data_IF_808254405447
#
_entry.id   IF_808254405447
#
_cell.length_a   1.000
_cell.length_b   1.000
_cell.length_c   1.000
_cell.angle_alpha   90.00
_cell.angle_beta   90.00
_cell.angle_gamma   90.00
#
_symmetry.space_group_name_H-M   'P 1'
#
loop_
_entity.id
_entity.type
_entity.pdbx_description
1 polymer ?
#
# COMPACT_ATOMS: atom_id res chain seq x y z
N UNK A 1 -19.99 -11.24 -4.45
CA UNK A 1 -20.25 -11.75 -3.20
C UNK A 1 -19.06 -10.72 -2.43
N UNK A 2 -18.92 -9.86 -1.64
CA UNK A 2 -17.82 -9.18 -1.21
C UNK A 2 -17.20 -9.17 0.27
N UNK A 3 -16.97 -10.79 0.06
CA UNK A 3 -16.06 -11.03 1.75
C UNK A 3 -15.44 -9.86 2.26
N UNK A 4 -15.37 -9.03 2.44
CA UNK A 4 -14.77 -8.13 4.16
C UNK A 4 -14.30 -8.56 4.94
N UNK A 5 -12.99 -9.38 4.71
CA UNK A 5 -12.05 -10.38 5.48
C UNK A 5 -11.21 -9.04 6.27
N UNK A 6 -11.69 -8.56 7.19
CA UNK A 6 -11.14 -8.32 8.50
C UNK A 6 -10.63 -9.41 9.18
N UNK A 7 -10.00 -10.25 8.79
CA UNK A 7 -8.81 -11.26 9.33
C UNK A 7 -7.41 -11.22 9.76
N UNK A 8 -6.47 -10.91 8.89
CA UNK A 8 -4.92 -10.45 9.02
C UNK A 8 -4.95 -9.24 8.60
N UNK A 9 -3.20 -8.44 9.12
CA UNK A 9 -3.20 -7.86 8.32
C UNK A 9 -1.72 -8.40 7.19
N UNK A 10 -1.76 -7.66 6.41
CA UNK A 10 -0.96 -8.28 5.36
C UNK A 10 0.62 -8.29 5.78
N UNK A 11 1.17 -7.72 6.44
CA UNK A 11 2.34 -7.97 7.67
C UNK A 11 2.52 -9.52 7.85
N UNK A 12 1.04 -9.73 8.82
CA UNK A 12 1.06 -11.42 9.67
C UNK A 12 0.88 -12.41 8.51
N UNK A 13 -0.02 -11.84 7.27
CA UNK A 13 -0.24 -13.08 6.51
C UNK A 13 0.79 -13.31 5.50
N UNK A 14 1.69 -12.08 5.74
CA UNK A 14 3.31 -12.46 4.94
C UNK A 14 4.13 -13.09 5.73
N UNK A 15 4.04 -12.87 7.24
CA UNK A 15 5.13 -13.97 8.43
C UNK A 15 4.61 -15.70 8.06
N UNK A 16 3.14 -15.49 8.01
CA UNK A 16 2.48 -17.06 8.03
C UNK A 16 3.13 -17.71 6.40
N UNK A 17 3.06 -17.05 5.60
CA UNK A 17 3.42 -17.70 4.41
C UNK A 17 5.09 -18.22 4.56
N UNK A 18 5.93 -16.77 5.03
CA UNK A 18 7.39 -16.83 5.02
C UNK A 18 7.92 -17.98 6.11
N UNK A 19 7.24 -18.75 7.28
CA UNK A 19 7.13 -19.82 7.69
C UNK A 19 6.85 -20.91 7.07
N UNK A 20 5.65 -21.00 6.45
CA UNK A 20 5.54 -22.63 5.80
C UNK A 20 7.04 -22.24 4.35
N UNK A 21 7.13 -21.74 4.10
CA UNK A 21 7.74 -21.51 2.63
C UNK A 21 8.85 -20.29 2.95
N UNK A 22 9.89 -20.58 3.50
CA UNK A 22 11.31 -19.36 3.61
C UNK A 22 11.98 -19.36 2.12
N UNK A 23 12.04 -20.43 1.36
CA UNK A 23 12.65 -20.41 0.52
C UNK A 23 11.96 -19.53 -1.03
N UNK A 24 10.66 -19.39 -0.76
CA UNK A 24 9.74 -18.46 -1.48
C UNK A 24 9.49 -16.97 -1.50
N UNK A 25 9.40 -16.88 -0.21
CA UNK A 25 9.08 -16.14 0.84
C UNK A 25 10.25 -15.18 1.56
N UNK A 26 11.00 -14.56 0.98
CA UNK A 26 12.21 -14.00 1.86
C UNK A 26 11.66 -12.44 1.74
N UNK A 27 11.87 -12.10 3.60
CA UNK A 27 11.55 -10.73 3.35
C UNK A 27 12.72 -9.79 3.66
N UNK A 28 14.05 -10.29 3.73
CA UNK A 28 15.39 -9.61 3.38
C UNK A 28 15.73 -9.81 1.99
N UNK A 29 15.31 -10.68 1.27
CA UNK A 29 16.01 -10.88 -0.13
C UNK A 29 15.21 -11.75 -0.99
N UNK A 30 13.99 -10.94 -1.11
CA UNK A 30 12.86 -11.36 -2.10
C UNK A 30 12.98 -11.75 -3.71
N UNK A 31 12.89 -12.94 -3.71
CA UNK A 31 12.93 -13.36 -5.24
C UNK A 31 11.48 -13.57 -6.30
N UNK A 32 11.78 -13.20 -7.42
CA UNK A 32 10.45 -13.34 -8.89
C UNK A 32 9.61 -15.05 -8.59
N UNK A 33 8.53 -14.24 -7.82
CA UNK A 33 7.58 -15.89 -7.94
C UNK A 33 7.05 -16.19 -9.26
N UNK A 34 6.47 -17.70 -9.53
CA UNK A 34 6.14 -18.47 -9.72
C UNK A 34 4.94 -17.78 -10.40
N UNK A 35 4.33 -18.15 -11.86
CA UNK A 35 3.18 -17.32 -12.18
C UNK A 35 2.71 -18.59 -11.57
N UNK A 36 0.97 -18.44 -11.03
CA UNK A 36 0.08 -19.37 -10.66
C UNK A 36 0.58 -19.70 -9.43
N UNK A 37 1.23 -19.53 -8.10
CA UNK A 37 1.70 -20.02 -7.26
C UNK A 37 0.48 -19.80 -6.20
N UNK A 38 -0.25 -18.51 -6.33
CA UNK A 38 -1.27 -18.65 -5.81
C UNK A 38 -2.46 -20.03 -5.50
N UNK A 39 -2.62 -20.88 -6.87
CA UNK A 39 -3.24 -21.93 -6.63
C UNK A 39 -2.48 -23.31 -5.82
N UNK A 40 -0.99 -23.25 -6.09
CA UNK A 40 -0.71 -24.32 -5.39
C UNK A 40 -0.92 -24.21 -4.05
N UNK A 41 -0.42 -22.72 -3.35
CA UNK A 41 -0.73 -22.07 -2.20
C UNK A 41 -1.98 -22.36 -1.51
N UNK A 42 -3.45 -22.85 -2.10
CA UNK A 42 -4.53 -22.54 -2.02
C UNK A 42 -4.66 -23.87 -1.76
N UNK A 43 -3.80 -24.80 -2.35
CA UNK A 43 -4.16 -26.41 -2.17
C UNK A 43 -3.29 -27.03 -1.30
N UNK A 44 -2.11 -26.47 -0.81
CA UNK A 44 -1.45 -26.77 0.46
C UNK A 44 -1.40 -26.19 1.64
N UNK A 45 -2.07 -24.81 1.50
CA UNK A 45 -2.98 -24.38 2.90
C UNK A 45 -4.05 -23.65 2.86
N UNK A 46 -4.97 -24.09 3.15
CA UNK A 46 -6.42 -23.70 3.15
C UNK A 46 -6.95 -23.05 4.60
N UNK A 47 -5.89 -22.71 5.43
CA UNK A 47 -5.91 -21.87 6.47
C UNK A 47 -6.69 -20.34 6.20
N UNK A 48 -6.01 -19.89 4.95
CA UNK A 48 -6.20 -18.57 4.36
C UNK A 48 -7.17 -18.43 3.12
N UNK A 49 -8.30 -17.43 3.62
CA UNK A 49 -9.01 -17.01 2.34
C UNK A 49 -8.70 -16.64 1.21
N UNK A 50 -9.26 -16.87 0.10
CA UNK A 50 -8.69 -16.14 -1.36
C UNK A 50 -8.30 -14.68 -1.46
N UNK A 51 -9.25 -13.90 -0.27
CA UNK A 51 -9.03 -12.47 -0.36
C UNK A 51 -7.41 -11.78 0.47
N UNK A 52 -7.34 -13.02 2.18
CA UNK A 52 -6.07 -12.57 2.54
C UNK A 52 -4.91 -13.13 1.65
N UNK A 53 -4.80 -14.81 0.89
CA UNK A 53 -3.79 -14.77 0.05
C UNK A 53 -3.91 -13.36 -1.32
N UNK A 54 -4.63 -12.80 -1.53
CA UNK A 54 -4.84 -11.87 -2.73
C UNK A 54 -3.89 -10.85 -2.30
N UNK A 55 -4.02 -10.45 -0.70
CA UNK A 55 -3.99 -8.85 0.10
C UNK A 55 -2.22 -9.34 0.18
N UNK A 56 -1.74 -10.64 0.61
CA UNK A 56 -0.35 -11.03 1.00
C UNK A 56 0.58 -10.69 -0.20
N UNK A 57 -0.15 -11.12 -1.73
CA UNK A 57 0.54 -11.44 -2.74
C UNK A 57 0.80 -10.15 -3.40
N UNK A 58 -0.19 -9.06 -3.17
CA UNK A 58 -0.39 -7.52 -4.00
C UNK A 58 0.54 -6.88 -3.15
N UNK A 59 0.99 -6.89 -1.47
CA UNK A 59 1.83 -6.16 -0.52
C UNK A 59 3.36 -6.91 -0.96
N UNK A 60 3.53 -8.16 -1.45
CA UNK A 60 4.97 -8.85 -1.33
C UNK A 60 5.25 -7.99 -2.74
N UNK A 61 4.59 -8.58 -3.87
CA UNK A 61 4.39 -8.05 -5.41
C UNK A 61 5.29 -6.84 -5.89
N UNK A 62 4.19 -5.55 -4.41
CA UNK A 62 4.21 -3.88 -4.60
C UNK A 62 5.86 -4.14 -4.08
N UNK A 63 6.08 -4.81 -3.28
CA UNK A 63 7.02 -4.20 -2.14
C UNK A 63 8.71 -3.65 -3.03
N UNK A 64 9.20 -2.78 -2.91
CA UNK A 64 10.42 -2.35 -3.82
C UNK A 64 11.26 -2.77 -3.67
N UNK A 65 11.98 -4.23 -3.13
CA UNK A 65 12.56 -4.87 -3.28
C UNK A 65 12.82 -6.23 -4.22
N UNK A 66 11.09 -6.13 -4.19
CA UNK A 66 10.82 -7.44 -4.85
C UNK A 66 10.58 -6.86 -6.80
N UNK A 67 10.03 -5.95 -6.97
CA UNK A 67 10.21 -4.93 -7.65
C UNK A 67 11.91 -4.90 -8.32
N UNK A 68 12.84 -4.37 -7.95
CA UNK A 68 14.34 -3.99 -7.84
C UNK A 68 15.18 -5.87 -7.88
N UNK A 69 13.98 -6.69 -8.14
CA UNK A 69 14.75 -8.43 -8.62
C UNK A 69 13.42 -8.84 -9.95
N UNK A 70 12.77 -8.25 -10.43
CA UNK A 70 11.92 -8.37 -11.23
C UNK A 70 12.98 -7.85 -13.10
N UNK A 71 14.21 -8.91 -12.80
CA UNK A 71 15.19 -8.04 -14.42
C UNK A 71 14.86 -9.29 -15.05
N UNK A 72 14.98 -8.80 -16.26
CA UNK A 72 14.64 -9.85 -17.69
C UNK A 72 15.67 -11.15 -17.38
N UNK A 73 15.08 -12.13 -18.16
CA UNK A 73 15.94 -13.57 -18.14
C UNK A 73 16.33 -13.99 -16.62
N UNK A 74 15.57 -13.71 -15.33
CA UNK A 74 16.17 -13.80 -14.06
C UNK A 74 14.84 -15.09 -13.88
N UNK A 75 15.18 -16.11 -13.28
CA UNK A 75 14.49 -17.46 -13.23
C UNK A 75 13.50 -16.91 -11.82
N UNK A 76 12.05 -17.62 -12.10
CA UNK A 76 11.21 -17.06 -11.01
C UNK A 76 11.43 -18.58 -10.18
N UNK A 77 10.86 -18.79 -9.05
CA UNK A 77 10.89 -19.73 -8.42
C UNK A 77 9.70 -20.11 -7.68
N UNK A 78 9.69 -21.42 -7.34
CA UNK A 78 8.27 -22.39 -6.73
C UNK A 78 8.51 -22.21 -5.40
N UNK A 79 7.21 -22.45 -4.81
CA UNK A 79 7.17 -22.82 -3.09
C UNK A 79 8.35 -23.28 -2.27
N UNK A 80 8.87 -24.43 -3.22
CA UNK A 80 10.12 -25.38 -2.86
C UNK A 80 11.15 -24.77 -3.21
N UNK A 81 11.16 -23.60 -3.58
CA UNK A 81 12.86 -22.73 -4.32
C UNK A 81 12.82 -23.38 -5.62
N UNK A 82 12.85 -24.20 -6.51
CA UNK A 82 12.77 -24.93 -7.87
C UNK A 82 12.62 -23.43 -8.70
N UNK A 83 13.53 -23.52 -9.98
CA UNK A 83 13.22 -22.65 -10.84
C UNK A 83 11.94 -23.25 -11.77
N UNK A 84 11.12 -22.27 -11.87
CA UNK A 84 9.69 -22.56 -12.31
C UNK A 84 9.14 -21.15 -13.32
N UNK A 85 10.53 -21.49 -14.74
CA UNK A 85 9.93 -20.42 -15.25
C UNK A 85 10.83 -19.48 -15.51
N UNK A 86 10.55 -18.22 -16.15
CA UNK A 86 11.71 -17.15 -16.30
C UNK A 86 10.61 -15.84 -16.48
N UNK A 87 11.18 -14.65 -15.90
CA UNK A 87 11.17 -13.48 -16.29
C UNK A 87 10.86 -12.64 -17.20
N UNK A 88 9.60 -12.37 -18.05
CA UNK A 88 9.63 -11.86 -19.45
C UNK A 88 10.33 -9.86 -19.03
N UNK A 89 11.10 -9.55 -20.21
CA UNK A 89 11.10 -8.52 -20.79
C UNK A 89 9.67 -7.39 -20.55
N UNK A 90 8.95 -7.61 -20.48
CA UNK A 90 7.51 -6.93 -20.48
C UNK A 90 6.96 -7.06 -18.83
N UNK A 91 7.40 -8.48 -18.29
CA UNK A 91 7.73 -8.28 -16.67
C UNK A 91 8.50 -7.54 -16.22
N UNK A 92 9.76 -7.48 -16.79
CA UNK A 92 11.07 -6.60 -16.19
C UNK A 92 10.57 -4.84 -16.58
N UNK A 93 10.11 -4.51 -17.52
CA UNK A 93 9.81 -3.68 -17.84
C UNK A 93 9.00 -2.78 -16.92
N UNK A 94 7.49 -3.49 -16.56
CA UNK A 94 6.38 -3.06 -15.43
C UNK A 94 7.18 -2.59 -14.53
N UNK A 95 7.95 -3.44 -14.06
CA UNK A 95 8.59 -3.45 -12.62
C UNK A 95 9.83 -2.65 -12.69
N UNK A 96 10.35 -1.60 -13.88
CA UNK A 96 10.84 -0.83 -13.80
C UNK A 96 10.34 0.53 -13.68
N UNK A 97 8.98 0.85 -14.46
CA UNK A 97 8.24 1.55 -14.34
C UNK A 97 7.28 2.27 -13.17
N UNK A 98 6.91 0.83 -12.53
CA UNK A 98 6.71 1.18 -11.00
C UNK A 98 7.89 1.60 -10.08
N UNK A 99 9.14 0.99 -10.03
CA UNK A 99 9.81 1.80 -9.12
C UNK A 99 10.07 3.29 -9.70
N UNK A 100 9.99 3.81 -10.78
CA UNK A 100 10.00 5.14 -10.99
C UNK A 100 9.34 6.08 -10.60
N UNK A 101 7.57 5.51 -11.11
CA UNK A 101 6.67 5.92 -10.62
C UNK A 101 6.36 6.06 -8.99
N UNK A 102 6.88 5.42 -8.80
CA UNK A 102 7.21 5.11 -7.22
C UNK A 102 8.15 6.41 -6.13
N UNK A 103 9.57 6.57 -7.16
CA UNK A 103 10.45 7.43 -6.96
C UNK A 103 10.21 9.15 -6.76
N UNK A 104 9.42 9.09 -7.95
CA UNK A 104 8.85 10.39 -8.43
C UNK A 104 7.42 10.97 -6.79
N UNK A 105 6.88 9.99 -6.69
CA UNK A 105 6.20 9.86 -5.58
C UNK A 105 6.49 10.41 -4.42
N UNK A 106 7.86 10.12 -4.21
CA UNK A 106 8.89 10.23 -3.11
C UNK A 106 9.48 11.39 -3.13
N UNK A 107 10.22 12.02 -4.46
CA UNK A 107 10.84 13.07 -4.17
C UNK A 107 9.49 14.26 -3.88
N UNK A 108 8.36 14.39 -5.04
CA UNK A 108 7.11 14.80 -4.48
C UNK A 108 6.75 15.69 -3.88
N UNK A 109 7.60 14.43 -2.95
CA UNK A 109 6.43 14.55 -0.69
C UNK A 109 7.52 15.16 -0.39
N UNK A 110 9.04 15.77 -1.08
CA UNK A 110 10.43 15.80 0.27
C UNK A 110 10.73 17.03 -0.87
N UNK A 111 9.82 18.02 -1.06
CA UNK A 111 10.14 19.33 -1.37
C UNK A 111 10.40 20.04 -0.62
N UNK A 112 11.38 20.76 0.21
CA UNK A 112 11.37 20.95 1.23
C UNK A 112 10.98 23.00 0.31
N UNK A 113 9.84 23.89 1.99
CA UNK A 113 10.06 24.64 2.30
C UNK A 113 11.88 25.53 2.28
N UNK A 114 12.30 26.62 2.02
CA UNK A 114 13.92 26.57 2.23
C UNK A 114 13.52 27.22 3.86
N UNK A 115 13.86 26.39 4.54
CA UNK A 115 13.96 26.36 5.90
C UNK A 115 15.66 27.19 5.88
N UNK A 116 15.67 28.84 6.30
CA UNK A 116 16.38 29.60 6.52
C UNK A 116 17.32 29.21 8.20
N UNK A 117 18.76 29.38 8.79
CA UNK A 117 19.52 28.35 9.29
C UNK A 117 19.24 28.65 10.57
N UNK A 118 19.65 27.32 11.28
CA UNK A 118 19.16 27.67 12.93
C UNK A 118 20.38 27.99 14.21
N UNK A 119 19.93 29.45 14.63
CA UNK A 119 20.95 29.64 15.74
C UNK A 119 20.00 29.92 17.09
N UNK A 120 21.25 28.94 18.16
CA UNK A 120 20.50 28.34 19.48
C UNK A 120 21.62 28.78 20.73
N UNK A 121 21.19 28.54 21.94
CA UNK A 121 20.49 28.89 22.63
C UNK A 121 20.19 29.90 23.94
N UNK A 122 19.79 29.50 25.12
CA UNK A 122 18.81 28.81 25.80
C UNK A 122 18.15 29.70 26.70
N UNK A 123 16.82 29.20 27.22
CA UNK A 123 15.91 29.55 28.29
C UNK A 123 15.59 31.16 28.83
N UNK A 124 14.44 30.85 29.80
CA UNK A 124 13.78 30.10 30.34
C UNK A 124 12.22 30.78 30.22
N UNK A 125 11.06 29.75 30.64
CA UNK A 125 9.43 30.30 30.55
C UNK A 125 9.30 31.54 31.67
N UNK A 126 8.46 32.20 31.47
CA UNK A 126 7.11 31.46 32.63
C UNK A 126 5.84 31.66 31.41
N UNK A 127 4.73 31.17 32.57
CA UNK A 127 3.58 30.95 32.03
C UNK A 127 2.75 33.07 32.16
N UNK A 128 1.63 33.26 31.61
CA UNK A 128 0.63 33.83 32.16
C UNK A 128 -1.04 33.82 30.98
N UNK A 129 -1.99 33.89 31.76
CA UNK A 129 -3.33 33.91 31.29
C UNK A 129 -4.15 35.15 31.27
N UNK A 130 -5.06 35.20 29.57
CA UNK A 130 -5.88 35.76 29.46
C UNK A 130 -6.37 35.20 28.25
N UNK A 131 -7.56 34.91 28.36
CA UNK A 131 -8.89 35.31 28.85
C UNK A 131 -9.40 36.96 28.26
N UNK A 132 -9.78 36.61 27.00
CA UNK A 132 -11.22 37.95 26.63
C UNK A 132 -11.79 37.03 25.14
N UNK A 133 -12.57 36.63 24.57
CA UNK A 133 -13.99 37.00 24.85
C UNK A 133 -14.97 37.58 23.59
N UNK A 134 -14.88 37.02 22.57
CA UNK A 134 -16.35 37.10 21.73
C UNK A 134 -16.66 39.08 20.67
N UNK A 135 -17.99 38.42 20.12
CA UNK A 135 -18.50 39.51 19.53
C UNK A 135 -18.20 39.81 18.05
N UNK A 136 -19.13 39.10 17.37
CA UNK A 136 -20.29 39.08 16.35
C UNK A 136 -20.31 40.00 15.48
N UNK A 137 -20.62 39.71 13.80
CA UNK A 137 -21.54 40.61 12.84
C UNK A 137 -20.38 41.37 12.13
N UNK A 138 -20.42 41.68 10.64
CA UNK A 138 -21.48 41.19 9.83
C UNK A 138 -21.91 41.61 8.51
N UNK A 139 -21.40 40.88 7.60
CA UNK A 139 -22.40 41.01 6.15
C UNK A 139 -22.50 39.90 5.21
N UNK A 140 -23.31 39.73 3.88
CA UNK A 140 -23.84 38.81 2.90
C UNK A 140 -24.17 39.58 2.07
N UNK A 141 -24.45 38.98 0.77
CA UNK A 141 -24.46 37.47 0.09
C UNK A 141 -22.85 37.44 -1.08
N UNK A 142 -23.06 36.86 -2.40
CA UNK A 142 -23.76 36.25 -3.10
C UNK A 142 -23.84 34.97 -3.91
N UNK A 143 -24.48 33.87 -4.45
CA UNK A 143 -24.21 33.08 -5.58
C UNK A 143 -22.54 32.59 -5.39
N UNK A 144 -22.61 31.09 -6.52
CA UNK A 144 -23.48 30.52 -7.30
C UNK A 144 -23.62 29.02 -6.93
N UNK A 145 -24.80 28.42 -7.19
CA UNK A 145 -24.83 26.75 -7.03
C UNK A 145 -24.24 25.57 -8.07
N UNK A 146 -23.87 24.79 -7.34
CA UNK A 146 -24.02 23.74 -8.28
C UNK A 146 -23.70 22.13 -7.04
N UNK A 147 -25.55 21.66 -7.71
CA UNK A 147 -25.92 20.39 -7.12
C UNK A 147 -25.34 19.70 -7.76
N UNK A 148 -24.42 18.40 -6.76
CA UNK A 148 -24.37 16.47 -7.15
C UNK A 148 -24.94 15.90 -6.31
N UNK A 149 -26.05 15.53 -6.58
CA UNK A 149 -27.44 14.72 -5.89
C UNK A 149 -26.69 13.38 -5.76
N UNK A 150 -26.25 13.25 -4.14
CA UNK A 150 -26.78 11.90 -3.71
C UNK A 150 -27.61 11.06 -3.84
N UNK A 151 -28.13 10.56 -4.56
CA UNK A 151 -29.12 9.66 -4.58
C UNK A 151 -28.53 7.98 -3.54
N UNK A 152 -29.87 8.04 -2.24
CA UNK A 152 -29.47 6.91 -1.55
C UNK A 152 -30.88 5.96 -2.04
N UNK A 153 -30.39 4.72 -2.10
CA UNK A 153 -31.41 3.61 -2.35
C UNK A 153 -32.70 3.72 -2.29
N UNK A 154 -33.23 2.50 -2.88
CA UNK A 154 -34.91 2.31 -3.56
C UNK A 154 -34.69 1.07 -3.39
N UNK A 155 -35.81 0.44 -2.61
CA UNK A 155 -36.07 -0.48 -1.93
C UNK A 155 -37.09 -1.28 -3.12
N UNK A 156 -37.20 -2.57 -3.56
CA UNK A 156 -37.67 -3.38 -4.73
C UNK A 156 -39.02 -3.51 -3.36
N UNK A 157 -40.26 -3.66 -3.61
CA UNK A 157 -41.41 -4.35 -3.31
C UNK A 157 -41.56 -5.49 -4.06
N UNK A 158 -42.46 -6.46 -3.34
CA UNK A 158 -42.20 -7.85 -3.68
C UNK A 158 -43.70 -7.68 -4.71
N UNK A 159 -43.75 -8.65 -5.62
CA UNK A 159 -45.17 -9.26 -6.41
C UNK A 159 -44.71 -10.51 -6.74
#
# INVERSE_FOLDING_TARGET
MSTASQGKSPAQLFRHLSAKWPAAFNPKAPRPLKIGIHHEIRVLDGELSDDELRRALLAYTRMAKYLARLDAGAARVDLDGKTAGVVSDADAATAKALLRARKDKQESNQTPEPRVEPQAPPNPKPKRRAVFEAKNAADSPTDIVVETKRRRSFRKPVA
#
